data_IF_768979187204
#
_entry.id   IF_768979187204
#
_cell.length_a   1.000
_cell.length_b   1.000
_cell.length_c   1.000
_cell.angle_alpha   90.00
_cell.angle_beta   90.00
_cell.angle_gamma   90.00
#
_symmetry.space_group_name_H-M   'P 1'
#
loop_
_entity.id
_entity.type
_entity.pdbx_description
1 polymer ?
#
# COMPACT_ATOMS: atom_id res chain seq x y z
N UNK A 1 -2.46 63.71 20.88
CA UNK A 1 -3.29 62.62 21.31
C UNK A 1 -3.91 62.51 19.65
N UNK A 2 -3.81 61.43 19.41
CA UNK A 2 -3.46 60.84 18.65
C UNK A 2 -4.89 59.62 18.36
N UNK A 3 -6.01 60.02 17.33
CA UNK A 3 -6.86 59.46 17.44
C UNK A 3 -7.26 58.22 16.84
N UNK A 4 -6.87 56.80 17.42
CA UNK A 4 -6.56 55.80 16.92
C UNK A 4 -8.12 55.30 16.22
N UNK A 5 -8.14 55.32 15.29
CA UNK A 5 -9.53 55.43 14.58
C UNK A 5 -9.86 53.94 14.81
N UNK A 6 -11.31 53.65 15.34
CA UNK A 6 -11.90 52.41 15.35
C UNK A 6 -12.60 51.73 14.14
N UNK A 7 -11.63 50.94 14.13
CA UNK A 7 -12.56 49.81 13.06
C UNK A 7 -13.04 49.36 12.86
N UNK A 8 -14.13 48.89 12.07
CA UNK A 8 -15.32 48.35 12.29
C UNK A 8 -15.52 46.61 13.26
N UNK A 9 -15.92 46.78 14.18
CA UNK A 9 -16.04 45.35 14.76
C UNK A 9 -16.46 44.26 14.00
N UNK A 10 -15.64 44.02 13.28
CA UNK A 10 -15.91 42.59 12.64
C UNK A 10 -16.24 41.65 14.00
N UNK A 11 -17.14 41.20 14.01
CA UNK A 11 -17.29 40.19 15.07
C UNK A 11 -17.18 38.96 14.39
N UNK A 12 -16.16 38.31 14.09
CA UNK A 12 -15.82 36.84 13.55
C UNK A 12 -16.05 36.16 14.59
N UNK A 13 -16.44 34.70 14.45
CA UNK A 13 -17.07 34.55 15.26
C UNK A 13 -16.06 33.09 15.96
N UNK A 14 -14.68 33.15 15.03
CA UNK A 14 -13.76 32.35 15.09
C UNK A 14 -12.52 33.46 16.15
N UNK A 15 -11.59 32.94 16.58
CA UNK A 15 -11.08 33.85 17.50
C UNK A 15 -9.59 34.20 15.97
N UNK A 16 -9.39 35.43 16.19
CA UNK A 16 -8.31 36.25 15.90
C UNK A 16 -7.01 34.83 15.68
N UNK A 17 -6.75 34.51 14.77
CA UNK A 17 -5.46 34.25 14.68
C UNK A 17 -4.08 34.51 15.68
N UNK A 18 -2.84 33.32 16.16
CA UNK A 18 -2.89 33.41 17.17
C UNK A 18 -1.37 34.45 16.86
N UNK A 19 -0.70 35.61 17.74
CA UNK A 19 -0.04 36.54 17.09
C UNK A 19 1.51 36.42 16.69
N UNK A 20 1.99 34.78 16.61
CA UNK A 20 2.97 34.29 16.29
C UNK A 20 3.26 34.41 14.50
N UNK A 21 2.03 34.65 14.07
CA UNK A 21 2.40 35.04 12.57
C UNK A 21 3.17 36.37 12.10
N UNK A 22 3.21 37.01 12.94
CA UNK A 22 4.02 38.53 13.23
C UNK A 22 5.12 38.45 12.78
N UNK A 23 6.04 37.34 13.19
CA UNK A 23 6.87 36.60 13.71
C UNK A 23 8.05 36.22 12.00
N UNK A 24 6.91 36.09 10.93
CA UNK A 24 7.22 35.69 10.12
C UNK A 24 6.86 36.79 8.96
N UNK A 25 7.29 38.00 9.49
CA UNK A 25 7.02 39.21 8.10
C UNK A 25 7.84 38.92 7.52
N UNK A 26 9.13 38.95 7.47
CA UNK A 26 10.63 38.99 7.13
C UNK A 26 10.51 37.88 6.26
N UNK A 27 9.62 36.65 6.33
CA UNK A 27 10.13 35.51 5.80
C UNK A 27 10.05 34.06 6.39
N UNK A 28 9.96 32.94 6.28
CA UNK A 28 9.99 31.71 6.78
C UNK A 28 11.22 31.49 8.05
N UNK A 29 12.18 31.92 7.55
CA UNK A 29 13.78 32.00 8.58
C UNK A 29 13.47 33.01 9.87
N UNK A 30 12.39 33.81 9.47
CA UNK A 30 12.66 34.85 11.10
C UNK A 30 11.57 33.86 11.64
N UNK A 31 10.97 33.21 11.74
CA UNK A 31 10.21 32.96 13.16
C UNK A 31 11.15 31.97 13.68
N UNK A 32 10.59 31.93 15.28
CA UNK A 32 11.68 30.22 15.78
C UNK A 32 10.50 29.26 14.69
N UNK A 33 11.65 28.28 15.40
CA UNK A 33 11.09 26.58 14.53
C UNK A 33 9.76 26.01 15.47
N UNK A 34 9.55 25.35 15.32
CA UNK A 34 8.43 24.87 16.08
C UNK A 34 8.74 23.88 17.31
N UNK A 35 7.90 23.83 18.34
CA UNK A 35 8.26 24.03 19.68
C UNK A 35 8.52 22.21 19.28
N UNK A 36 9.02 21.79 19.92
CA UNK A 36 9.52 20.06 19.74
C UNK A 36 8.00 19.40 20.67
N UNK A 37 8.03 17.94 19.88
CA UNK A 37 6.49 17.27 20.18
C UNK A 37 6.36 17.28 21.59
N UNK A 38 5.34 17.71 22.07
CA UNK A 38 5.29 17.40 23.84
C UNK A 38 5.34 15.70 23.99
N UNK A 39 5.32 16.04 25.19
CA UNK A 39 5.76 14.33 25.71
C UNK A 39 4.39 13.78 25.28
N UNK A 40 4.65 12.53 25.68
CA UNK A 40 3.58 11.68 24.84
C UNK A 40 1.85 11.57 25.11
N UNK A 41 1.75 12.37 25.66
CA UNK A 41 0.18 12.62 26.20
C UNK A 41 -0.17 14.17 25.90
N UNK A 42 -0.94 14.60 25.22
CA UNK A 42 -1.24 16.26 25.57
C UNK A 42 -3.25 15.94 25.40
N UNK A 43 -3.74 17.44 26.35
CA UNK A 43 -5.33 17.39 26.67
C UNK A 43 -5.41 18.14 25.35
N UNK A 44 -6.88 17.70 24.75
CA UNK A 44 -7.16 17.91 23.43
C UNK A 44 -8.91 18.59 24.08
N UNK A 45 -9.61 19.09 24.53
CA UNK A 45 -11.27 19.52 25.00
C UNK A 45 -11.27 18.87 25.78
N UNK A 46 -10.34 18.78 26.85
CA UNK A 46 -10.42 17.88 28.55
C UNK A 46 -10.33 16.67 28.06
N UNK A 47 -9.99 16.17 26.86
CA UNK A 47 -9.45 14.49 26.98
C UNK A 47 -8.14 14.06 26.85
N UNK A 48 -7.45 13.61 27.33
CA UNK A 48 -5.90 13.05 27.17
C UNK A 48 -6.04 12.13 25.81
N UNK A 49 -4.77 12.67 24.88
CA UNK A 49 -4.47 11.76 23.58
C UNK A 49 -3.25 11.73 23.89
N UNK A 50 -3.06 10.29 23.71
CA UNK A 50 -1.38 10.59 23.33
C UNK A 50 -0.92 9.98 21.60
N UNK A 51 0.31 10.90 22.01
CA UNK A 51 1.05 11.19 20.30
C UNK A 51 1.71 9.80 19.70
N UNK A 52 1.38 8.97 20.85
CA UNK A 52 1.73 7.42 20.65
C UNK A 52 0.50 6.65 19.39
N UNK A 53 0.79 6.05 18.55
CA UNK A 53 -0.18 5.05 17.35
C UNK A 53 -0.48 4.24 18.27
N UNK A 54 -0.72 3.95 19.79
CA UNK A 54 -1.80 2.67 20.09
C UNK A 54 -2.49 3.00 20.66
N UNK A 55 -3.75 1.80 19.86
CA UNK A 55 -4.74 1.58 20.62
C UNK A 55 -5.32 1.48 21.19
N UNK A 56 -5.92 2.74 21.98
CA UNK A 56 -6.34 2.54 23.42
C UNK A 56 -7.34 1.57 23.76
N UNK A 57 -7.13 0.68 24.95
CA UNK A 57 -7.34 -0.55 25.73
C UNK A 57 -8.11 0.50 26.45
N UNK A 58 -10.01 -0.06 26.09
CA UNK A 58 -10.78 0.39 26.48
C UNK A 58 -11.36 -0.48 28.01
N UNK A 59 -10.47 -1.72 28.20
CA UNK A 59 -10.61 -2.69 29.31
C UNK A 59 -9.06 -3.05 29.48
N UNK A 60 -9.17 -1.86 30.66
CA UNK A 60 -7.68 -1.50 30.92
C UNK A 60 -7.44 -2.58 32.86
N UNK A 61 -9.09 -2.91 32.79
CA UNK A 61 -8.93 -3.54 34.33
C UNK A 61 -9.05 -5.18 34.18
N UNK A 62 -7.87 -5.73 34.63
CA UNK A 62 -7.39 -7.19 34.62
C UNK A 62 -8.98 -7.89 35.03
N UNK A 63 -9.45 -8.97 34.03
CA UNK A 63 -10.61 -9.71 34.36
C UNK A 63 -11.46 -9.17 33.50
N UNK A 64 -11.52 -8.20 32.71
CA UNK A 64 -12.71 -7.42 32.35
C UNK A 64 -12.51 -8.20 30.54
N UNK A 65 -11.43 -8.57 29.89
CA UNK A 65 -11.22 -8.95 29.06
C UNK A 65 -11.52 -10.50 28.81
N UNK A 66 -12.53 -10.90 27.91
CA UNK A 66 -13.05 -11.99 27.77
C UNK A 66 -12.60 -13.17 26.78
N UNK A 67 -11.75 -12.34 25.95
CA UNK A 67 -10.93 -13.14 24.82
C UNK A 67 -9.44 -13.02 24.95
N UNK A 68 -8.36 -14.23 24.66
CA UNK A 68 -7.40 -14.85 24.68
C UNK A 68 -6.57 -13.50 25.22
N UNK A 69 -5.77 -13.24 25.91
CA UNK A 69 -4.52 -12.03 26.09
C UNK A 69 -3.78 -12.22 24.97
N UNK A 70 -3.39 -10.85 24.46
CA UNK A 70 -1.98 -11.35 23.12
C UNK A 70 -0.91 -12.23 24.52
N UNK A 71 -0.20 -12.86 23.73
CA UNK A 71 0.68 -13.68 24.35
C UNK A 71 1.78 -13.37 25.39
N UNK A 72 1.53 -14.18 26.57
CA UNK A 72 2.41 -13.99 27.12
C UNK A 72 4.07 -14.31 26.34
N UNK A 73 4.94 -13.04 26.61
CA UNK A 73 6.16 -13.07 25.02
C UNK A 73 7.05 -13.92 24.39
N UNK A 74 6.20 -15.35 24.60
CA UNK A 74 6.94 -16.27 23.91
C UNK A 74 6.37 -16.95 22.90
N UNK A 75 5.16 -16.63 22.56
CA UNK A 75 4.73 -17.54 21.34
C UNK A 75 3.87 -16.21 20.56
N UNK A 76 3.64 -16.04 19.98
CA UNK A 76 3.01 -15.09 18.65
C UNK A 76 1.98 -16.18 18.10
N UNK A 77 1.12 -16.57 18.79
CA UNK A 77 -0.11 -17.19 18.26
C UNK A 77 -1.22 -16.51 17.88
N UNK A 78 -1.19 -15.54 16.59
CA UNK A 78 -1.84 -14.91 16.30
C UNK A 78 -3.23 -15.41 16.40
N UNK A 79 -3.58 -13.64 17.82
CA UNK A 79 -5.22 -14.23 18.13
C UNK A 79 -6.26 -14.36 16.62
N UNK A 80 -6.67 -15.29 16.71
CA UNK A 80 -7.93 -15.40 15.69
C UNK A 80 -8.77 -14.36 16.35
N UNK A 81 -9.04 -13.36 15.36
CA UNK A 81 -9.96 -11.99 16.02
C UNK A 81 -11.58 -13.00 15.47
N UNK A 82 -11.44 -13.40 14.38
CA UNK A 82 -12.72 -14.64 13.76
C UNK A 82 -13.52 -15.29 14.85
N UNK A 83 -12.61 -16.07 15.75
CA UNK A 83 -13.09 -17.47 16.72
C UNK A 83 -13.41 -16.60 17.86
N UNK A 84 -12.80 -15.16 18.35
CA UNK A 84 -12.99 -15.01 19.52
C UNK A 84 -14.45 -13.84 19.28
N UNK A 85 -14.14 -13.06 18.17
CA UNK A 85 -15.36 -12.41 17.54
C UNK A 85 -16.80 -13.39 17.52
N UNK A 86 -16.79 -14.37 16.69
CA UNK A 86 -18.03 -15.20 17.18
C UNK A 86 -18.03 -15.97 18.67
N UNK A 87 -17.45 -15.93 19.32
CA UNK A 87 -17.63 -16.46 20.66
C UNK A 87 -18.32 -15.77 21.86
N UNK A 88 -17.74 -13.79 21.08
CA UNK A 88 -18.31 -12.80 22.28
C UNK A 88 -19.47 -12.80 21.31
N UNK A 89 -19.87 -12.80 19.88
CA UNK A 89 -21.11 -12.79 19.90
C UNK A 89 -22.36 -13.50 20.01
N UNK A 90 -21.49 -15.09 20.42
CA UNK A 90 -22.67 -16.06 20.70
C UNK A 90 -23.05 -15.85 22.49
N UNK A 91 -21.99 -15.42 23.06
CA UNK A 91 -22.67 -15.13 24.37
C UNK A 91 -23.06 -13.54 24.54
N UNK A 92 -23.02 -13.15 23.87
CA UNK A 92 -24.26 -11.84 23.92
C UNK A 92 -25.54 -12.37 23.60
N UNK A 93 -25.49 -13.05 22.24
CA UNK A 93 -26.82 -14.01 21.94
C UNK A 93 -27.45 -14.17 23.34
N UNK A 94 -26.93 -14.80 24.04
CA UNK A 94 -27.43 -16.05 25.55
C UNK A 94 -27.59 -15.20 26.20
N UNK A 95 -27.23 -14.10 26.57
CA UNK A 95 -27.40 -13.08 27.48
C UNK A 95 -28.50 -11.94 26.89
N UNK A 96 -28.42 -11.61 26.23
CA UNK A 96 -29.56 -11.29 25.35
C UNK A 96 -31.29 -11.86 25.74
N UNK A 97 -31.19 -13.35 25.68
CA UNK A 97 -32.14 -14.05 25.42
C UNK A 97 -32.82 -14.52 27.15
N UNK A 98 -31.19 -14.49 27.69
CA UNK A 98 -31.57 -14.20 28.95
C UNK A 98 -32.13 -12.95 29.89
N UNK A 99 -31.81 -11.85 29.38
CA UNK A 99 -32.51 -10.25 30.17
C UNK A 99 -34.00 -10.48 29.44
N UNK A 100 -34.43 -11.34 27.98
CA UNK A 100 -35.98 -11.11 28.23
C UNK A 100 -35.92 -12.49 28.82
N UNK A 101 -35.68 -13.64 29.42
CA UNK A 101 -36.61 -14.64 30.56
C UNK A 101 -36.64 -13.53 31.70
N UNK A 102 -35.59 -13.00 32.15
CA UNK A 102 -35.79 -12.26 33.61
C UNK A 102 -36.07 -11.16 33.46
N UNK A 103 -36.70 -10.46 32.14
CA UNK A 103 -37.61 -9.24 32.60
C UNK A 103 -38.97 -9.75 32.65
N UNK A 104 -39.38 -10.96 32.08
CA UNK A 104 -40.57 -11.73 32.31
C UNK A 104 -41.06 -12.30 33.16
N UNK A 105 -39.84 -13.05 33.96
CA UNK A 105 -39.81 -13.34 35.67
C UNK A 105 -39.34 -12.43 36.84
N UNK A 106 -38.70 -11.87 36.52
CA UNK A 106 -38.20 -10.76 37.68
C UNK A 106 -37.34 -9.64 36.97
N UNK A 107 -38.55 -8.60 36.81
CA UNK A 107 -38.04 -7.37 35.85
C UNK A 107 -37.21 -6.74 36.74
N UNK A 108 -36.58 -6.87 38.55
CA UNK A 108 -35.90 -5.81 39.10
C UNK A 108 -34.77 -6.05 38.70
N UNK A 109 -34.40 -6.99 38.78
CA UNK A 109 -33.32 -7.43 38.28
C UNK A 109 -32.46 -7.51 36.83
N UNK A 110 -32.65 -6.70 36.15
CA UNK A 110 -32.01 -6.58 34.53
C UNK A 110 -30.88 -5.86 34.99
N UNK A 111 -30.51 -5.11 35.59
CA UNK A 111 -29.11 -4.54 35.53
C UNK A 111 -28.23 -5.44 35.55
N UNK A 112 -28.28 -6.51 36.31
CA UNK A 112 -26.51 -7.31 36.65
C UNK A 112 -26.51 -7.59 34.87
N UNK A 113 -27.69 -8.62 33.84
CA UNK A 113 -27.65 -8.72 32.71
C UNK A 113 -27.71 -7.49 31.23
N UNK A 114 -27.58 -6.43 32.23
CA UNK A 114 -27.14 -4.76 31.38
C UNK A 114 -26.04 -4.67 31.70
N UNK A 115 -25.18 -5.03 32.44
CA UNK A 115 -24.33 -4.47 32.96
C UNK A 115 -23.23 -5.86 31.97
N UNK A 116 -23.34 -7.28 31.75
CA UNK A 116 -22.90 -8.23 31.23
C UNK A 116 -23.28 -7.99 29.45
N UNK A 117 -23.80 -7.22 29.11
CA UNK A 117 -24.21 -6.98 28.27
C UNK A 117 -22.94 -5.79 27.50
N UNK A 118 -23.27 -4.99 28.02
CA UNK A 118 -22.18 -3.78 28.00
C UNK A 118 -20.70 -4.21 27.80
N UNK A 119 -20.64 -4.78 28.99
CA UNK A 119 -18.97 -5.70 29.21
C UNK A 119 -18.67 -6.13 27.71
N UNK A 120 -19.55 -7.15 27.17
CA UNK A 120 -19.66 -8.05 26.18
C UNK A 120 -19.23 -7.05 24.86
N UNK A 121 -19.84 -5.97 24.84
CA UNK A 121 -20.03 -4.57 23.54
C UNK A 121 -18.66 -4.13 24.19
N UNK A 122 -18.04 -4.04 25.46
CA UNK A 122 -17.20 -3.48 25.43
C UNK A 122 -15.76 -4.06 24.73
N UNK A 123 -15.89 -5.32 24.89
CA UNK A 123 -15.18 -6.60 24.48
C UNK A 123 -14.93 -6.78 23.17
N UNK A 124 -16.30 -6.70 22.59
CA UNK A 124 -16.31 -6.71 21.20
C UNK A 124 -15.42 -5.07 20.25
N UNK A 125 -15.80 -4.20 21.11
CA UNK A 125 -14.88 -3.00 20.77
C UNK A 125 -13.87 -2.87 20.76
N UNK A 126 -13.42 -3.64 21.61
CA UNK A 126 -11.64 -3.76 22.11
C UNK A 126 -11.04 -4.68 20.96
N UNK A 127 -12.06 -6.13 20.44
CA UNK A 127 -11.49 -6.70 19.68
C UNK A 127 -11.06 -6.04 17.93
N UNK A 128 -12.78 -5.43 17.55
CA UNK A 128 -11.78 -4.67 16.58
C UNK A 128 -11.50 -3.44 16.40
N UNK A 129 -11.11 -2.81 17.41
CA UNK A 129 -9.83 -2.06 17.66
C UNK A 129 -8.59 -2.35 17.24
N UNK A 130 -8.36 -4.17 17.93
CA UNK A 130 -7.02 -4.75 17.88
C UNK A 130 -6.74 -5.11 16.37
N UNK A 131 -7.92 -5.25 15.97
CA UNK A 131 -7.92 -5.71 14.24
C UNK A 131 -7.60 -4.11 13.36
N UNK A 132 -8.02 -3.13 13.40
CA UNK A 132 -7.65 -2.25 12.73
C UNK A 132 -6.22 -2.12 11.88
N UNK A 133 -5.12 -1.86 12.73
CA UNK A 133 -3.82 -2.18 12.38
C UNK A 133 -3.73 -3.31 10.81
N UNK A 134 -3.87 -4.52 11.31
CA UNK A 134 -4.53 -5.24 10.16
C UNK A 134 -5.01 -4.89 9.00
N UNK A 135 -6.61 -4.35 9.21
CA UNK A 135 -7.19 -3.88 8.29
C UNK A 135 -6.52 -2.72 7.33
N UNK A 136 -5.93 -2.10 7.81
CA UNK A 136 -4.89 -0.89 7.26
C UNK A 136 -4.34 -1.34 6.26
N UNK A 137 -3.17 -2.72 6.69
CA UNK A 137 -2.18 -2.96 5.85
C UNK A 137 -2.95 -3.61 4.68
N UNK A 138 -4.10 -4.37 4.84
CA UNK A 138 -4.38 -5.26 3.94
C UNK A 138 -5.34 -4.45 2.68
N UNK A 139 -5.71 -2.46 3.42
CA UNK A 139 -6.42 -2.02 2.26
C UNK A 139 -5.33 -1.13 1.49
N UNK A 140 -3.88 -1.30 1.97
CA UNK A 140 -2.86 -0.50 1.02
C UNK A 140 -2.31 -1.42 0.80
N UNK A 141 -2.50 -3.01 0.61
CA UNK A 141 -1.95 -4.11 0.01
C UNK A 141 -2.74 -3.69 -0.77
N UNK A 142 -4.24 -3.84 -1.12
CA UNK A 142 -5.15 -3.62 -2.01
C UNK A 142 -5.03 -2.47 -2.59
N UNK A 143 -4.79 -1.22 -2.35
CA UNK A 143 -4.53 -0.23 -3.01
C UNK A 143 -3.17 0.06 -4.43
N UNK A 144 -1.80 -0.87 -3.90
CA UNK A 144 -0.53 -1.07 -3.95
C UNK A 144 -1.64 -2.17 -5.29
N UNK A 145 -1.91 -3.79 -5.40
CA UNK A 145 -2.26 -4.16 -6.15
C UNK A 145 -3.03 -3.46 -7.52
N UNK A 146 -4.15 -2.50 -7.19
CA UNK A 146 -4.84 -1.93 -8.07
C UNK A 146 -3.95 -1.03 -8.80
N UNK A 147 -3.06 -0.11 -8.01
CA UNK A 147 -1.90 0.62 -8.73
C UNK A 147 -1.38 0.17 -9.79
N UNK A 148 -0.94 -1.32 -9.57
CA UNK A 148 0.32 -2.13 -10.51
C UNK A 148 -0.40 -2.39 -11.76
N UNK A 149 -2.16 -2.66 -11.60
CA UNK A 149 -2.81 -3.38 -12.11
C UNK A 149 -3.08 -2.33 -13.32
N UNK A 150 -3.90 -1.03 -12.71
CA UNK A 150 -3.91 -0.02 -13.97
C UNK A 150 -2.68 0.57 -14.57
N UNK A 151 -1.43 0.09 -14.13
CA UNK A 151 -0.36 0.57 -14.92
C UNK A 151 0.16 -0.57 -15.90
N UNK A 152 0.01 -1.83 -15.81
CA UNK A 152 0.36 -3.05 -16.59
C UNK A 152 -1.21 -2.51 -17.48
N UNK A 153 -2.31 -2.42 -17.26
CA UNK A 153 -3.40 -1.63 -18.19
C UNK A 153 -2.97 -0.55 -19.30
N UNK A 154 -2.72 0.21 -18.76
CA UNK A 154 -1.72 1.63 -19.30
C UNK A 154 -0.69 1.08 -20.42
N UNK A 155 0.16 0.35 -19.88
CA UNK A 155 1.56 -0.22 -20.91
C UNK A 155 0.86 -0.93 -21.65
N UNK A 156 -0.43 -2.34 -21.41
CA UNK A 156 -1.09 -2.83 -22.84
C UNK A 156 -1.48 -1.70 -23.84
N UNK A 157 -2.34 -0.57 -23.60
CA UNK A 157 -3.35 0.11 -24.18
C UNK A 157 -1.95 1.11 -24.74
N UNK A 158 -1.00 1.32 -24.40
CA UNK A 158 0.23 2.25 -25.09
C UNK A 158 0.62 1.27 -26.36
N UNK A 159 1.36 0.08 -25.81
CA UNK A 159 1.91 -1.36 -26.80
C UNK A 159 0.71 -1.26 -28.24
N UNK A 160 -0.42 -1.22 -27.48
CA UNK A 160 -1.73 -1.63 -28.21
C UNK A 160 -2.11 -0.65 -29.86
N UNK A 161 -1.50 0.62 -29.09
CA UNK A 161 -1.67 2.05 -29.87
C UNK A 161 -0.95 2.71 -31.01
N UNK A 162 0.73 1.24 -30.51
CA UNK A 162 2.26 1.36 -31.32
C UNK A 162 2.30 0.44 -32.11
N UNK A 163 1.39 -0.57 -31.80
CA UNK A 163 1.48 -2.01 -33.31
C UNK A 163 0.17 -1.19 -34.10
N UNK A 164 -0.94 -0.57 -33.72
CA UNK A 164 -1.74 -0.07 -34.63
C UNK A 164 -0.94 1.12 -35.69
N UNK A 165 -0.30 1.91 -34.83
CA UNK A 165 0.40 3.26 -35.58
C UNK A 165 1.59 2.32 -36.59
N UNK A 166 2.04 1.42 -35.81
CA UNK A 166 3.20 0.93 -36.95
C UNK A 166 2.24 0.34 -38.15
N UNK A 167 1.09 -0.58 -38.03
CA UNK A 167 0.53 -0.98 -39.24
C UNK A 167 0.28 0.01 -39.96
N UNK A 168 -0.57 1.33 -39.84
CA UNK A 168 -1.19 2.19 -40.35
C UNK A 168 0.30 2.60 -41.18
N UNK A 169 1.67 2.90 -40.42
CA UNK A 169 2.64 4.00 -41.23
C UNK A 169 2.75 2.66 -42.43
N UNK A 170 3.15 0.98 -41.95
CA UNK A 170 3.91 0.21 -43.18
C UNK A 170 2.79 0.06 -44.06
N UNK A 171 1.06 0.56 -44.26
CA UNK A 171 0.08 0.60 -44.70
C UNK A 171 0.39 1.84 -45.93
N UNK A 172 0.70 2.84 -45.34
CA UNK A 172 0.42 4.08 -46.15
C UNK A 172 1.86 4.14 -46.79
N UNK A 173 3.13 3.17 -46.25
CA UNK A 173 4.39 2.75 -47.04
C UNK A 173 4.30 2.40 -48.00
N UNK A 174 3.74 1.04 -47.97
CA UNK A 174 3.16 -0.14 -48.85
C UNK A 174 2.67 0.84 -50.64
N UNK A 175 1.59 1.66 -49.99
CA UNK A 175 0.41 2.19 -50.83
C UNK A 175 1.34 3.62 -51.71
N UNK A 176 2.24 3.67 -51.59
CA UNK A 176 3.42 4.77 -51.56
C UNK A 176 4.29 4.30 -53.03
N UNK A 177 5.49 2.93 -52.50
CA UNK A 177 5.75 2.49 -53.21
C UNK A 177 5.18 2.04 -54.36
N UNK A 178 3.86 1.04 -54.20
CA UNK A 178 3.33 0.77 -55.22
C UNK A 178 2.62 2.29 -56.39
N UNK A 179 2.58 3.14 -56.23
CA UNK A 179 2.39 4.21 -56.84
C UNK A 179 3.65 5.11 -57.74
N UNK A 180 4.69 4.44 -57.00
CA UNK A 180 6.05 4.99 -57.73
C UNK A 180 6.41 3.87 -58.33
N UNK A 181 6.12 2.97 -58.59
CA UNK A 181 6.59 2.17 -59.51
C UNK A 181 5.54 2.22 -60.65
N UNK A 182 4.46 2.54 -60.22
CA UNK A 182 3.53 2.89 -62.17
C UNK A 182 4.34 4.26 -62.71
N UNK A 183 4.81 5.35 -62.09
CA UNK A 183 5.61 6.43 -62.38
C UNK A 183 6.52 6.31 -63.06
N UNK A 184 7.71 5.38 -62.68
CA UNK A 184 9.17 5.00 -62.66
C UNK A 184 9.08 3.99 -64.54
N UNK A 185 8.04 3.52 -64.30
CA UNK A 185 7.75 2.71 -65.91
C UNK A 185 7.54 3.38 -67.26
N UNK A 186 7.37 4.71 -67.15
CA UNK A 186 7.17 6.05 -67.85
C UNK A 186 8.31 6.55 -68.55
N UNK A 187 9.84 6.61 -67.42
CA UNK A 187 10.97 7.14 -68.58
C UNK A 187 12.20 6.63 -68.23
N UNK A 188 12.96 6.15 -69.11
CA UNK A 188 14.66 6.02 -68.93
C UNK A 188 15.05 4.47 -69.12
N UNK A 189 14.95 3.61 -69.70
CA UNK A 189 15.85 2.58 -70.13
C UNK A 189 17.61 2.96 -69.91
N UNK A 190 18.05 2.48 -68.94
CA UNK A 190 19.26 1.02 -68.73
C UNK A 190 20.45 1.58 -67.92
N UNK A 191 21.40 0.23 -68.32
CA UNK A 191 21.67 -0.36 -66.45
C UNK A 191 23.24 -0.21 -66.70
N UNK A 192 23.21 0.64 -64.89
CA UNK A 192 24.64 -0.24 -64.07
C UNK A 192 24.98 0.15 -63.17
N UNK A 193 25.51 -1.37 -62.38
CA UNK A 193 25.55 -1.16 -61.01
C UNK A 193 26.54 -0.99 -60.33
N UNK A 194 26.18 -0.75 -58.73
CA UNK A 194 27.71 -1.32 -58.20
C UNK A 194 26.89 -2.14 -56.79
N UNK A 195 27.44 -3.13 -56.18
CA UNK A 195 27.87 -3.55 -54.68
C UNK A 195 27.72 -2.57 -53.71
N UNK A 196 26.85 -2.69 -52.55
CA UNK A 196 27.38 -2.22 -51.21
C UNK A 196 26.83 -2.83 -50.33
N UNK A 197 26.54 -4.45 -49.73
CA UNK A 197 26.00 -4.55 -48.73
C UNK A 197 25.95 -4.22 -47.55
N UNK A 198 25.31 -3.42 -46.66
CA UNK A 198 25.23 -3.19 -45.23
C UNK A 198 24.24 -4.17 -44.50
N UNK A 199 24.92 -5.00 -43.96
CA UNK A 199 24.52 -6.32 -43.26
C UNK A 199 23.89 -5.25 -41.68
N UNK A 200 22.88 -5.50 -41.89
CA UNK A 200 22.14 -4.66 -40.72
C UNK A 200 22.56 -5.90 -39.67
N UNK A 201 22.56 -5.62 -38.47
CA UNK A 201 22.30 -7.15 -37.84
C UNK A 201 20.87 -7.10 -36.83
N UNK A 202 20.85 -8.45 -37.12
CA UNK A 202 19.80 -9.00 -36.03
C UNK A 202 19.87 -9.27 -35.02
N UNK A 203 18.88 -8.21 -33.83
CA UNK A 203 19.10 -8.85 -32.70
C UNK A 203 17.73 -9.35 -32.12
N UNK A 204 17.65 -11.26 -32.50
CA UNK A 204 16.55 -12.12 -31.93
C UNK A 204 16.30 -12.11 -30.46
N UNK A 205 15.69 -11.23 -29.67
CA UNK A 205 15.31 -11.71 -28.59
C UNK A 205 13.70 -13.12 -28.78
N UNK A 206 14.39 -13.94 -28.58
CA UNK A 206 13.47 -14.87 -28.77
C UNK A 206 12.59 -14.70 -27.35
N UNK A 207 10.91 -14.29 -27.95
CA UNK A 207 9.69 -14.83 -26.90
C UNK A 207 9.22 -16.05 -26.80
N UNK A 208 9.20 -16.76 -25.84
CA UNK A 208 8.63 -17.90 -25.58
C UNK A 208 7.64 -17.47 -24.54
N UNK A 209 5.82 -17.52 -24.85
CA UNK A 209 4.94 -18.07 -24.31
C UNK A 209 4.44 -19.20 -24.01
N UNK A 210 4.12 -19.86 -23.32
CA UNK A 210 3.72 -21.12 -23.02
C UNK A 210 2.99 -21.96 -23.51
N UNK A 211 2.53 -23.26 -23.54
CA UNK A 211 1.35 -23.66 -22.47
C UNK A 211 1.94 -25.39 -22.46
N UNK A 212 1.45 -25.84 -21.09
CA UNK A 212 2.20 -27.30 -21.21
C UNK A 212 1.53 -28.44 -21.80
N UNK A 213 1.23 -29.71 -21.04
CA UNK A 213 1.90 -30.40 -20.10
C UNK A 213 2.05 -32.29 -20.03
N UNK A 214 2.68 -32.46 -19.37
CA UNK A 214 2.34 -33.83 -18.88
C UNK A 214 4.07 -35.32 -19.17
N UNK A 215 3.55 -35.82 -18.17
CA UNK A 215 4.95 -36.81 -17.37
C UNK A 215 5.67 -37.86 -18.57
N UNK A 216 7.05 -38.15 -18.22
CA UNK A 216 7.47 -39.05 -18.32
C UNK A 216 9.39 -38.84 -17.82
N UNK A 217 9.41 -39.79 -16.31
CA UNK A 217 10.17 -40.02 -16.06
C UNK A 217 11.81 -40.31 -16.55
N UNK A 218 12.60 -39.89 -16.52
CA UNK A 218 14.06 -40.39 -16.42
C UNK A 218 14.99 -39.98 -15.74
N UNK A 219 16.11 -40.54 -15.05
CA UNK A 219 16.80 -40.72 -13.68
C UNK A 219 18.14 -40.43 -15.05
N UNK A 220 19.20 -39.51 -14.74
CA UNK A 220 20.47 -39.40 -15.42
C UNK A 220 20.71 -38.10 -15.52
N UNK A 221 22.38 -38.47 -14.15
CA UNK A 221 23.55 -37.93 -14.82
C UNK A 221 24.38 -36.03 -14.21
N UNK A 222 24.52 -35.72 -13.06
CA UNK A 222 25.26 -34.86 -12.58
C UNK A 222 26.35 -34.59 -14.16
N UNK A 223 26.29 -33.77 -15.09
CA UNK A 223 27.24 -32.98 -15.70
C UNK A 223 27.43 -31.34 -15.20
N UNK A 224 28.53 -31.02 -14.60
CA UNK A 224 28.78 -29.71 -14.47
C UNK A 224 28.92 -28.42 -15.85
N UNK A 225 27.36 -27.72 -16.47
CA UNK A 225 27.62 -27.18 -17.11
C UNK A 225 28.25 -25.96 -16.85
N UNK A 226 29.30 -25.28 -17.37
CA UNK A 226 29.93 -24.29 -16.90
C UNK A 226 29.22 -23.05 -17.58
N UNK A 227 28.90 -21.96 -16.50
CA UNK A 227 27.37 -21.11 -16.76
C UNK A 227 28.80 -19.78 -17.62
N UNK A 228 27.68 -19.57 -19.01
CA UNK A 228 28.36 -19.03 -19.71
C UNK A 228 29.12 -17.29 -19.09
N UNK A 229 29.68 -16.71 -19.18
CA UNK A 229 30.24 -15.23 -18.76
C UNK A 229 29.18 -14.58 -18.53
N UNK A 230 27.50 -13.84 -19.47
CA UNK A 230 26.96 -13.48 -18.93
C UNK A 230 25.96 -13.51 -17.50
N UNK A 231 25.91 -14.77 -18.00
CA UNK A 231 25.42 -15.61 -16.47
C UNK A 231 25.79 -15.56 -15.49
N UNK A 232 27.28 -15.32 -14.98
CA UNK A 232 28.30 -15.14 -14.22
C UNK A 232 28.40 -13.61 -13.63
N UNK A 233 28.18 -13.01 -14.48
CA UNK A 233 28.00 -11.41 -14.56
C UNK A 233 26.77 -10.63 -13.62
N UNK A 234 25.65 -11.77 -14.36
CA UNK A 234 24.00 -11.39 -13.67
C UNK A 234 23.71 -11.71 -12.25
N UNK A 235 25.02 -13.04 -12.54
CA UNK A 235 24.66 -13.59 -10.48
C UNK A 235 25.59 -13.19 -9.74
N UNK A 236 26.62 -12.22 -10.16
CA UNK A 236 27.24 -11.27 -9.21
C UNK A 236 26.81 -9.95 -9.17
N UNK A 237 25.97 -9.48 -10.03
CA UNK A 237 25.36 -8.32 -9.74
C UNK A 237 23.68 -8.05 -8.79
N UNK A 238 23.44 -9.51 -8.89
CA UNK A 238 22.49 -10.23 -8.21
C UNK A 238 22.80 -10.51 -6.62
N UNK A 239 24.32 -10.92 -6.45
CA UNK A 239 24.67 -10.99 -5.32
C UNK A 239 25.01 -9.62 -4.50
N UNK A 240 25.75 -8.62 -5.28
CA UNK A 240 25.65 -7.23 -4.97
C UNK A 240 24.85 -6.73 -4.35
N UNK A 241 23.34 -6.50 -5.42
CA UNK A 241 22.12 -5.81 -4.93
C UNK A 241 21.70 -6.49 -3.01
N UNK A 242 22.15 -8.04 -3.44
CA UNK A 242 21.64 -8.67 -2.27
C UNK A 242 22.69 -8.04 -1.38
N UNK A 243 23.96 -8.08 -0.89
CA UNK A 243 24.63 -7.58 -0.02
C UNK A 243 24.55 -6.09 0.45
N UNK A 244 23.71 -5.43 -0.45
CA UNK A 244 23.84 -3.89 -0.53
C UNK A 244 22.16 -3.69 0.55
N UNK A 245 21.26 -4.60 0.02
CA UNK A 245 20.33 -4.52 0.92
C UNK A 245 20.38 -5.11 2.34
N UNK A 246 21.17 -6.02 2.22
CA UNK A 246 21.41 -6.90 3.49
C UNK A 246 22.14 -5.56 4.49
N UNK A 247 22.80 -4.46 4.04
CA UNK A 247 23.82 -3.87 4.59
C UNK A 247 22.93 -2.55 4.96
N UNK A 248 22.05 -2.29 3.79
CA UNK A 248 20.58 -1.45 4.35
C UNK A 248 19.99 -1.71 5.17
N UNK A 249 19.45 -3.05 5.82
CA UNK A 249 18.70 -3.46 6.60
C UNK A 249 19.32 -3.26 8.01
N UNK A 250 20.58 -3.93 7.98
CA UNK A 250 21.92 -4.15 9.11
C UNK A 250 21.70 -2.45 9.64
N UNK A 251 22.30 -1.20 8.52
CA UNK A 251 22.30 -0.15 9.38
C UNK A 251 20.83 0.71 9.48
N UNK A 252 20.03 0.00 9.05
CA UNK A 252 18.79 0.42 10.09
C UNK A 252 18.43 -0.30 11.04
N UNK A 253 18.63 -1.17 11.53
CA UNK A 253 18.53 -1.87 12.32
C UNK A 253 19.63 -1.08 13.82
N UNK A 254 20.70 -0.72 13.24
CA UNK A 254 21.77 0.45 14.09
C UNK A 254 21.44 1.01 14.91
N UNK A 255 20.36 1.96 14.05
CA UNK A 255 20.08 3.22 14.06
C UNK A 255 18.90 3.25 14.97
N UNK A 256 18.12 1.50 14.81
CA UNK A 256 16.94 1.79 15.88
C UNK A 256 17.34 0.92 17.26
N UNK A 257 18.63 0.92 17.53
CA UNK A 257 19.29 0.61 19.19
C UNK A 257 19.48 1.70 19.73
#
# INVERSE_FOLDING_TARGET
>A
MQEEAEAPEIVSEFPAPPKFFALYAEGVESGPAPPEPMEPTYHMFGSPYSTQDVVPDLLPQPGKKVYAPEGDEGDAAAVDYKAQMKKINRSLLANFVELVDVLIKKPVMFNEKLDDIELLFLNMHNLINGFRPHQARETVIQMLKTQVQERRDAARDIRRTIDESRLAVERVHGELHESTDDATAADGASPAGTDEDVKMENVDGTGATGIGGDQANASGAASAAALTPAQQEQAEKSREARQMQEQFFSALEAAMN
#
